data_IF_255819197223
#
_entry.id   IF_255819197223
#
_cell.length_a   1.000
_cell.length_b   1.000
_cell.length_c   1.000
_cell.angle_alpha   90.00
_cell.angle_beta   90.00
_cell.angle_gamma   90.00
#
_symmetry.space_group_name_H-M   'P 1'
#
loop_
_entity.id
_entity.type
_entity.pdbx_description
1 polymer ?
#
# COMPACT_ATOMS: atom_id res chain seq x y z
N UNK A 1 18.87 -25.75 20.70
CA UNK A 1 17.73 -25.45 19.87
C UNK A 1 16.99 -24.31 20.47
N UNK A 2 17.48 -23.75 19.47
CA UNK A 2 16.40 -22.51 19.17
C UNK A 2 15.46 -22.49 18.37
N UNK A 3 13.94 -21.99 19.08
CA UNK A 3 12.78 -22.38 18.57
C UNK A 3 13.12 -20.66 17.65
N UNK A 4 13.54 -20.75 16.37
CA UNK A 4 12.77 -19.64 15.67
C UNK A 4 11.10 -19.30 15.60
N UNK A 5 10.55 -18.50 16.19
CA UNK A 5 8.84 -17.97 15.97
C UNK A 5 9.34 -17.39 14.83
N UNK A 6 8.85 -18.23 13.91
CA UNK A 6 8.53 -17.27 12.37
C UNK A 6 7.16 -16.73 12.47
N UNK A 7 7.21 -15.51 13.42
CA UNK A 7 6.48 -14.67 12.98
C UNK A 7 5.52 -14.11 11.38
N UNK A 8 4.13 -14.81 11.62
CA UNK A 8 3.76 -14.54 10.16
C UNK A 8 3.24 -13.23 9.85
N UNK A 9 4.03 -12.43 9.02
CA UNK A 9 3.69 -10.92 9.00
C UNK A 9 2.39 -10.91 7.53
N UNK A 10 1.06 -11.01 7.90
CA UNK A 10 0.17 -10.96 6.92
C UNK A 10 0.01 -9.60 6.45
N UNK A 11 0.78 -8.87 5.15
CA UNK A 11 0.68 -7.94 4.67
C UNK A 11 -0.61 -7.79 4.63
N UNK A 12 -1.07 -5.92 5.33
CA UNK A 12 -2.39 -5.13 5.42
C UNK A 12 -2.44 -4.70 4.23
N UNK A 13 -3.09 -4.82 3.45
CA UNK A 13 -3.51 -4.43 2.37
C UNK A 13 -4.89 -3.08 3.09
N UNK A 14 -4.45 -2.09 3.82
CA UNK A 14 -5.05 -0.93 3.74
C UNK A 14 -6.17 -0.27 2.95
N UNK A 15 -7.12 -1.27 2.63
CA UNK A 15 -8.03 -0.72 1.11
C UNK A 15 -9.02 0.32 1.83
N UNK A 16 -8.29 1.56 0.83
CA UNK A 16 -9.18 2.92 1.36
C UNK A 16 -10.95 2.51 1.32
N UNK A 17 -11.22 2.80 2.11
CA UNK A 17 -13.13 2.94 1.76
C UNK A 17 -12.80 4.25 1.91
N UNK A 18 -13.26 5.07 0.44
CA UNK A 18 -14.23 6.26 0.52
C UNK A 18 -15.19 6.56 1.38
N UNK A 19 -15.47 7.71 1.65
CA UNK A 19 -16.47 8.00 3.21
C UNK A 19 -18.19 7.36 2.50
N UNK A 20 -18.04 6.53 2.86
CA UNK A 20 -19.59 5.77 2.83
C UNK A 20 -20.11 6.26 3.79
N UNK A 21 -20.96 7.04 4.07
CA UNK A 21 -22.33 7.28 5.08
C UNK A 21 -22.60 5.94 5.72
N UNK A 22 -22.30 5.81 6.68
CA UNK A 22 -22.66 4.57 7.17
C UNK A 22 -23.97 4.66 7.16
N UNK A 23 -25.14 4.03 6.03
CA UNK A 23 -26.62 3.62 6.17
C UNK A 23 -26.63 2.34 7.07
N UNK A 24 -27.15 2.88 8.13
CA UNK A 24 -27.05 1.37 9.30
C UNK A 24 -28.76 1.06 8.35
N UNK A 25 -28.56 -0.24 8.40
CA UNK A 25 -29.97 -1.41 7.93
C UNK A 25 -30.15 -1.84 6.83
N UNK A 26 -29.83 -1.38 5.67
CA UNK A 26 -30.13 -1.91 4.67
C UNK A 26 -28.83 -3.24 4.33
N UNK A 27 -29.33 -4.43 4.72
CA UNK A 27 -28.66 -5.74 3.88
C UNK A 27 -28.47 -5.49 2.06
N UNK A 28 -26.92 -5.40 1.93
CA UNK A 28 -26.76 -4.88 0.15
C UNK A 28 -27.42 -6.66 -0.37
N UNK A 29 -27.75 -7.40 0.06
CA UNK A 29 -28.62 -8.47 -0.38
C UNK A 29 -29.97 -8.48 -0.19
N UNK A 30 -30.70 -7.72 0.67
CA UNK A 30 -32.22 -7.46 0.22
C UNK A 30 -32.44 -8.67 0.90
N UNK A 31 -32.12 -9.49 2.05
CA UNK A 31 -32.39 -10.15 3.18
C UNK A 31 -31.97 -11.77 2.52
N UNK A 32 -31.68 -11.51 1.14
CA UNK A 32 -31.41 -12.81 -0.07
C UNK A 32 -31.06 -14.02 1.43
N UNK A 33 -30.71 -15.26 1.02
CA UNK A 33 -29.87 -16.38 1.02
C UNK A 33 -28.66 -16.15 0.03
N UNK A 34 -27.79 -16.73 1.08
CA UNK A 34 -26.41 -17.02 0.04
C UNK A 34 -26.55 -17.50 -1.04
N UNK A 35 -27.24 -18.46 -1.40
CA UNK A 35 -27.63 -19.30 -2.71
C UNK A 35 -28.67 -18.48 -3.79
N UNK A 36 -29.67 -17.79 -3.30
CA UNK A 36 -29.63 -16.35 -4.12
C UNK A 36 -29.04 -15.10 -4.58
N UNK A 37 -28.45 -15.15 -3.62
CA UNK A 37 -27.14 -14.06 -3.93
C UNK A 37 -26.23 -14.60 -4.85
N UNK A 38 -25.22 -15.57 -4.84
CA UNK A 38 -24.84 -16.45 -5.68
C UNK A 38 -25.57 -16.58 -6.72
N UNK A 39 -26.12 -17.37 -7.02
CA UNK A 39 -27.03 -17.28 -8.20
C UNK A 39 -27.19 -15.57 -9.01
N UNK A 40 -27.11 -15.06 -7.85
CA UNK A 40 -27.39 -13.47 -8.83
C UNK A 40 -25.87 -12.78 -9.16
N UNK A 41 -25.43 -13.38 -8.68
CA UNK A 41 -23.56 -12.93 -8.89
C UNK A 41 -23.35 -13.60 -10.44
N UNK A 42 -23.67 -14.86 -10.17
CA UNK A 42 -23.06 -15.49 -11.54
C UNK A 42 -24.03 -15.39 -12.48
N UNK A 43 -25.05 -14.52 -12.56
CA UNK A 43 -25.86 -13.94 -13.45
C UNK A 43 -25.10 -12.85 -14.03
N UNK A 44 -24.51 -12.44 -12.85
CA UNK A 44 -23.75 -10.64 -13.77
C UNK A 44 -22.29 -11.35 -14.00
N UNK A 45 -21.78 -12.23 -13.94
CA UNK A 45 -20.47 -12.84 -13.81
C UNK A 45 -20.43 -13.10 -15.51
N UNK A 46 -21.86 -14.28 -16.40
CA UNK A 46 -22.11 -14.34 -17.43
C UNK A 46 -22.22 -13.48 -18.19
N UNK A 47 -23.03 -11.96 -18.12
CA UNK A 47 -23.00 -10.86 -18.18
C UNK A 47 -21.68 -10.32 -18.62
N UNK A 48 -21.02 -10.06 -17.44
CA UNK A 48 -19.49 -10.01 -18.06
C UNK A 48 -18.55 -10.99 -18.97
N UNK A 49 -19.22 -11.92 -19.37
CA UNK A 49 -18.63 -12.48 -20.57
C UNK A 49 -17.90 -13.61 -19.71
N UNK A 50 -18.27 -14.34 -18.35
CA UNK A 50 -17.57 -15.28 -18.10
C UNK A 50 -18.28 -16.72 -18.76
N UNK A 51 -17.61 -17.51 -18.79
CA UNK A 51 -18.35 -18.77 -19.14
C UNK A 51 -18.63 -20.05 -17.93
N UNK A 52 -19.87 -20.12 -18.92
CA UNK A 52 -20.58 -20.97 -17.86
C UNK A 52 -19.62 -22.39 -17.41
N UNK A 53 -18.57 -23.31 -18.30
CA UNK A 53 -17.51 -23.87 -17.88
C UNK A 53 -16.67 -23.29 -16.43
N UNK A 54 -16.55 -21.97 -16.74
CA UNK A 54 -15.61 -21.32 -15.47
C UNK A 54 -15.96 -21.00 -14.24
N UNK A 55 -17.58 -20.87 -14.80
CA UNK A 55 -18.24 -20.79 -13.65
C UNK A 55 -18.67 -22.25 -12.56
N UNK A 56 -19.08 -23.25 -13.46
CA UNK A 56 -19.34 -24.82 -13.18
C UNK A 56 -18.09 -25.38 -12.73
N UNK A 57 -16.55 -24.78 -12.76
CA UNK A 57 -15.36 -25.46 -12.37
C UNK A 57 -15.12 -24.81 -11.07
N UNK A 58 -15.49 -23.59 -10.92
CA UNK A 58 -15.71 -22.83 -9.43
C UNK A 58 -16.34 -23.32 -8.45
N UNK A 59 -17.71 -23.32 -8.79
CA UNK A 59 -18.61 -23.71 -7.89
C UNK A 59 -18.33 -24.22 -6.59
N UNK A 60 -17.96 -25.29 -6.53
CA UNK A 60 -17.17 -26.26 -5.55
C UNK A 60 -16.63 -25.03 -4.38
N UNK A 61 -15.86 -23.79 -4.79
CA UNK A 61 -14.84 -23.07 -4.16
C UNK A 61 -15.99 -22.14 -3.54
N UNK A 62 -17.42 -21.21 -3.81
CA UNK A 62 -17.89 -20.62 -3.89
C UNK A 62 -18.91 -20.75 -2.68
N UNK A 63 -17.99 -20.95 -1.60
CA UNK A 63 -18.90 -21.26 -0.35
C UNK A 63 -18.82 -19.95 0.49
N UNK A 64 -19.90 -19.53 1.82
CA UNK A 64 -19.41 -18.96 2.13
C UNK A 64 -18.59 -19.35 3.73
N UNK A 65 -17.87 -18.02 4.08
CA UNK A 65 -17.03 -18.69 5.35
C UNK A 65 -17.23 -17.57 5.99
N UNK A 66 -18.24 -17.61 7.71
CA UNK A 66 -18.29 -16.53 8.42
C UNK A 66 -16.74 -16.04 9.07
N UNK A 67 -15.38 -17.22 9.22
CA UNK A 67 -14.32 -16.69 9.52
C UNK A 67 -13.46 -15.72 8.62
N UNK A 68 -14.11 -15.72 7.22
CA UNK A 68 -13.40 -14.60 7.08
C UNK A 68 -13.78 -13.32 6.92
N UNK A 69 -15.32 -13.35 7.01
CA UNK A 69 -15.71 -12.22 7.23
C UNK A 69 -15.20 -11.50 9.02
N UNK A 70 -15.08 -12.47 9.49
CA UNK A 70 -14.81 -11.98 10.72
C UNK A 70 -13.36 -11.72 11.22
N UNK A 71 -12.51 -12.34 9.98
CA UNK A 71 -11.19 -11.46 10.09
C UNK A 71 -10.98 -10.18 9.44
N UNK A 72 -12.13 -10.06 8.52
CA UNK A 72 -12.24 -8.81 7.76
C UNK A 72 -12.70 -7.41 8.54
N UNK A 73 -13.51 -8.33 9.20
CA UNK A 73 -13.84 -7.12 10.71
C UNK A 73 -12.96 -7.00 12.24
N UNK A 74 -12.24 -8.25 12.10
CA UNK A 74 -11.34 -8.68 13.61
C UNK A 74 -10.12 -7.36 12.72
N UNK A 75 -9.61 -6.88 12.03
CA UNK A 75 -8.60 -6.33 11.74
C UNK A 75 -8.61 -5.00 12.32
N UNK A 76 -7.28 -5.39 13.41
CA UNK A 76 -6.71 -4.24 14.31
C UNK A 76 -5.52 -3.75 13.64
N UNK A 77 -6.06 -2.22 13.52
CA UNK A 77 -4.89 -1.11 12.20
C UNK A 77 -3.40 -0.89 13.48
N UNK A 78 -2.65 -1.84 13.50
CA UNK A 78 -1.70 -1.08 14.34
C UNK A 78 -0.50 0.04 14.10
N UNK A 79 -0.84 1.13 14.77
CA UNK A 79 -0.28 2.36 14.63
C UNK A 79 1.21 2.20 15.19
N UNK A 80 2.14 1.80 13.60
CA UNK A 80 3.70 1.78 14.03
C UNK A 80 4.07 2.95 13.44
N UNK A 81 4.75 3.79 14.56
CA UNK A 81 5.59 4.50 13.76
C UNK A 81 6.63 4.23 13.01
N UNK A 82 6.99 5.17 11.82
CA UNK A 82 7.52 4.85 10.41
C UNK A 82 8.61 4.43 10.63
N UNK A 83 9.64 4.74 11.51
CA UNK A 83 11.16 4.48 12.05
C UNK A 83 10.91 2.75 12.39
N UNK A 84 10.27 2.61 13.41
CA UNK A 84 10.14 0.99 13.40
C UNK A 84 9.80 0.01 12.51
N UNK A 85 8.55 0.62 11.35
CA UNK A 85 7.97 -0.61 10.96
C UNK A 85 9.31 -0.64 9.38
N UNK A 86 9.78 1.01 9.14
CA UNK A 86 10.52 0.61 7.68
C UNK A 86 12.09 -0.05 8.25
N UNK A 87 12.47 -0.15 9.73
CA UNK A 87 13.55 -0.81 10.60
C UNK A 87 13.40 -2.08 9.96
N UNK A 88 12.10 -3.09 10.61
CA UNK A 88 11.67 -4.41 10.49
C UNK A 88 11.59 -4.59 8.80
N UNK A 89 10.65 -3.78 8.20
CA UNK A 89 10.22 -4.06 6.87
C UNK A 89 11.21 -4.06 5.64
N UNK A 90 12.45 -2.97 5.74
CA UNK A 90 13.65 -2.71 4.89
C UNK A 90 14.44 -2.88 5.32
N UNK A 91 14.63 -4.82 5.79
CA UNK A 91 15.76 -5.32 6.65
C UNK A 91 16.81 -5.26 5.78
N UNK A 92 18.05 -5.24 6.51
CA UNK A 92 19.39 -5.72 5.42
C UNK A 92 18.99 -7.52 5.12
N UNK A 93 18.24 -8.16 5.34
CA UNK A 93 18.17 -9.55 4.63
C UNK A 93 17.66 -9.52 3.42
N UNK A 94 16.34 -8.28 3.36
CA UNK A 94 15.42 -8.41 1.72
C UNK A 94 16.25 -7.44 1.30
N UNK A 95 16.94 -6.47 1.61
CA UNK A 95 18.17 -5.68 0.35
C UNK A 95 18.76 -6.56 -0.14
N UNK A 96 19.59 -7.50 0.67
CA UNK A 96 20.73 -8.36 -0.30
C UNK A 96 20.45 -9.31 -0.79
N UNK A 97 18.69 -9.72 -0.84
CA UNK A 97 18.14 -11.18 -0.97
C UNK A 97 17.60 -10.26 -2.52
N UNK A 98 17.07 -9.50 -2.31
CA UNK A 98 16.29 -8.62 -3.38
C UNK A 98 17.34 -7.90 -4.34
N UNK A 99 18.59 -8.02 -3.69
CA UNK A 99 19.74 -7.45 -5.02
C UNK A 99 20.48 -8.85 -5.67
N UNK A 100 20.37 -9.57 -4.60
CA UNK A 100 20.77 -11.28 -5.47
C UNK A 100 19.84 -11.87 -6.47
N UNK A 101 18.33 -11.67 -6.38
CA UNK A 101 17.04 -11.74 -6.89
C UNK A 101 17.44 -11.02 -8.10
N UNK A 102 17.54 -10.01 -8.33
CA UNK A 102 17.95 -8.67 -9.38
C UNK A 102 18.77 -9.26 -10.68
N UNK A 103 19.89 -10.06 -9.34
CA UNK A 103 20.63 -11.04 -10.54
C UNK A 103 20.71 -11.91 -10.65
N UNK A 104 20.09 -12.79 -10.49
CA UNK A 104 19.35 -14.15 -10.65
C UNK A 104 18.52 -14.01 -11.75
N UNK A 105 17.43 -12.40 -12.03
CA UNK A 105 16.72 -12.69 -12.77
C UNK A 105 16.92 -11.49 -13.86
N UNK A 106 18.08 -11.19 -13.73
CA UNK A 106 18.97 -10.29 -14.94
C UNK A 106 18.10 -9.65 -16.14
N UNK A 107 17.79 -11.43 -16.72
CA UNK A 107 16.97 -11.04 -18.47
C UNK A 107 16.04 -10.18 -17.95
N UNK A 108 14.85 -10.91 -17.30
CA UNK A 108 13.15 -10.44 -16.85
C UNK A 108 13.69 -8.99 -16.83
N UNK A 109 14.60 -8.46 -15.56
CA UNK A 109 14.78 -7.40 -15.21
C UNK A 109 14.63 -6.12 -16.14
N UNK A 110 15.79 -6.81 -16.90
CA UNK A 110 15.95 -5.30 -17.78
C UNK A 110 15.17 -5.30 -19.11
N UNK A 111 14.37 -6.65 -19.51
CA UNK A 111 13.17 -6.57 -20.61
C UNK A 111 12.14 -5.69 -19.71
N UNK A 112 11.88 -5.88 -18.41
CA UNK A 112 10.91 -5.26 -17.81
C UNK A 112 11.25 -3.62 -17.57
N UNK A 113 12.46 -3.33 -17.29
CA UNK A 113 12.64 -1.81 -17.28
C UNK A 113 13.24 -1.56 -18.82
N UNK A 114 13.69 -1.96 -19.78
CA UNK A 114 13.30 -1.56 -20.86
C UNK A 114 11.89 -1.10 -21.37
N UNK A 115 11.15 -2.25 -21.47
CA UNK A 115 9.03 -2.36 -22.01
C UNK A 115 8.54 -1.13 -21.23
N UNK A 116 8.80 -1.29 -19.67
CA UNK A 116 7.85 -0.43 -18.87
C UNK A 116 8.28 0.46 -18.27
N UNK A 117 9.70 1.04 -17.96
CA UNK A 117 10.42 1.62 -17.57
C UNK A 117 10.63 2.14 -15.91
N UNK A 118 10.10 0.65 -15.11
CA UNK A 118 10.26 0.59 -13.98
C UNK A 118 11.80 -0.30 -13.08
N UNK A 119 12.14 0.79 -12.89
CA UNK A 119 13.40 0.16 -12.17
C UNK A 119 13.63 -1.28 -11.56
N UNK A 120 14.45 -2.04 -11.82
CA UNK A 120 14.59 -3.31 -10.97
C UNK A 120 13.88 -2.94 -9.24
N UNK A 121 14.63 -1.98 -8.65
CA UNK A 121 14.48 -1.83 -7.51
C UNK A 121 13.25 -2.12 -6.83
N UNK A 122 12.61 -1.31 -8.10
CA UNK A 122 11.61 -0.86 -7.35
C UNK A 122 10.26 -2.19 -7.29
N UNK A 123 10.61 -2.85 -8.50
CA UNK A 123 9.71 -3.94 -8.67
C UNK A 123 9.93 -5.01 -7.39
N UNK A 124 11.42 -5.04 -7.50
CA UNK A 124 11.93 -5.58 -6.07
C UNK A 124 11.08 -5.53 -4.98
N UNK A 125 11.46 -4.39 -4.46
CA UNK A 125 10.79 -3.74 -3.39
C UNK A 125 9.21 -4.38 -2.65
N UNK A 126 8.54 -3.77 -4.16
CA UNK A 126 7.00 -4.43 -3.67
C UNK A 126 7.17 -5.58 -3.66
N UNK A 127 7.67 -6.97 -4.53
CA UNK A 127 7.89 -8.21 -3.96
C UNK A 127 8.47 -8.73 -2.56
N UNK A 128 9.33 -7.74 -2.09
CA UNK A 128 9.84 -8.26 -0.67
C UNK A 128 8.65 -7.91 0.30
N UNK A 129 7.86 -7.19 -0.24
CA UNK A 129 6.97 -6.69 0.98
C UNK A 129 5.94 -6.95 1.34
N UNK A 130 5.36 -7.35 -0.23
CA UNK A 130 4.08 -8.10 -0.68
C UNK A 130 4.04 -9.65 0.30
N UNK A 131 5.25 -10.83 -0.30
CA UNK A 131 5.49 -11.76 0.09
C UNK A 131 6.44 -12.41 0.86
N UNK A 132 7.39 -11.56 1.07
CA UNK A 132 9.06 -12.21 0.99
C UNK A 132 9.71 -12.95 0.02
N UNK A 133 9.15 -12.05 -1.18
CA UNK A 133 9.84 -12.70 -2.28
C UNK A 133 8.98 -14.11 -2.80
N UNK A 134 7.79 -14.31 -2.15
CA UNK A 134 7.01 -15.26 -2.18
C UNK A 134 6.89 -16.33 -1.50
N UNK A 135 7.72 -16.33 -0.41
CA UNK A 135 7.47 -17.24 0.51
C UNK A 135 6.62 -17.04 1.45
N UNK A 136 5.61 -15.84 1.04
CA UNK A 136 4.36 -15.60 2.20
C UNK A 136 3.10 -15.51 1.45
N UNK A 137 2.50 -16.33 0.91
CA UNK A 137 1.17 -16.02 -0.13
C UNK A 137 -0.04 -15.79 0.07
N UNK A 138 0.27 -16.57 1.66
CA UNK A 138 -1.44 -16.58 1.84
C UNK A 138 -1.81 -18.08 2.00
N UNK A 139 -2.83 -18.59 2.95
CA UNK A 139 -3.32 -20.26 2.50
C UNK A 139 -4.69 -20.28 2.50
N UNK A 140 -5.83 -19.50 2.01
CA UNK A 140 -6.80 -19.37 2.04
C UNK A 140 -6.95 -19.26 0.32
N UNK A 141 -8.65 -20.40 0.49
CA UNK A 141 -9.00 -20.42 -0.84
C UNK A 141 -9.71 -19.23 -1.60
N UNK A 142 -8.93 -18.26 -2.29
CA UNK A 142 -9.10 -17.18 -2.93
C UNK A 142 -10.81 -16.63 -3.36
N UNK A 143 -11.32 -18.10 -3.98
CA UNK A 143 -12.40 -18.30 -4.22
C UNK A 143 -14.16 -17.46 -2.85
N UNK A 144 -13.35 -18.41 -2.05
CA UNK A 144 -14.10 -18.50 -0.98
C UNK A 144 -14.18 -17.24 -0.21
N UNK A 145 -13.04 -16.54 -0.19
CA UNK A 145 -12.52 -15.69 0.51
C UNK A 145 -13.23 -14.49 -0.24
N UNK A 146 -13.48 -14.25 -1.53
CA UNK A 146 -14.01 -13.34 -2.10
C UNK A 146 -15.31 -13.06 -1.83
N UNK A 147 -15.97 -14.34 -2.08
CA UNK A 147 -17.26 -14.01 -1.92
C UNK A 147 -18.38 -14.18 -0.69
N UNK A 148 -17.02 -14.77 -0.08
CA UNK A 148 -17.80 -14.44 1.77
C UNK A 148 -17.48 -12.93 1.95
N UNK A 149 -16.78 -12.24 1.09
CA UNK A 149 -16.64 -10.84 1.54
C UNK A 149 -17.25 -9.79 0.50
N UNK A 150 -17.73 -10.08 -0.83
CA UNK A 150 -19.18 -10.09 -1.50
C UNK A 150 -20.30 -10.23 -1.03
N UNK A 151 -20.49 -10.93 -0.04
CA UNK A 151 -22.12 -11.02 0.71
C UNK A 151 -21.79 -10.44 2.00
N UNK A 152 -20.76 -10.03 2.35
CA UNK A 152 -21.07 -9.20 3.76
C UNK A 152 -20.94 -7.84 3.26
N UNK A 153 -22.19 -6.64 3.58
CA UNK A 153 -22.42 -5.65 3.56
C UNK A 153 -21.46 -4.82 3.27
N UNK A 154 -20.37 -4.83 3.74
CA UNK A 154 -19.03 -3.72 4.31
C UNK A 154 -18.70 -3.30 3.09
N UNK A 155 -18.15 -4.02 2.14
CA UNK A 155 -17.66 -3.70 0.92
C UNK A 155 -17.98 -4.48 -0.33
N UNK A 156 -19.43 -5.07 -0.21
CA UNK A 156 -20.11 -5.99 -1.58
C UNK A 156 -19.53 -5.59 -2.51
N UNK A 157 -20.02 -4.43 -3.24
CA UNK A 157 -20.20 -4.63 -4.84
C UNK A 157 -18.00 -4.72 -5.11
N UNK A 158 -17.31 -4.30 -4.22
CA UNK A 158 -15.98 -4.20 -4.30
C UNK A 158 -15.49 -5.95 -4.61
N UNK A 159 -15.57 -6.54 -3.74
CA UNK A 159 -15.86 -7.85 -3.67
C UNK A 159 -16.28 -8.79 -4.90
N UNK A 160 -17.34 -8.31 -5.27
CA UNK A 160 -18.63 -9.05 -6.55
C UNK A 160 -17.83 -8.44 -7.95
N UNK A 161 -16.75 -7.58 -7.92
CA UNK A 161 -16.39 -6.98 -8.58
C UNK A 161 -14.48 -7.87 -9.01
N UNK A 162 -13.88 -8.16 -7.65
CA UNK A 162 -12.92 -9.34 -7.76
C UNK A 162 -13.68 -10.67 -7.73
N UNK A 163 -14.58 -11.27 -7.46
CA UNK A 163 -15.25 -12.60 -7.23
C UNK A 163 -15.56 -12.96 -9.14
N UNK A 164 -15.56 -11.48 -9.86
CA UNK A 164 -15.72 -11.79 -11.47
C UNK A 164 -14.68 -11.69 -12.22
N UNK A 165 -14.01 -11.15 -11.28
CA UNK A 165 -12.01 -11.06 -12.09
C UNK A 165 -11.62 -12.01 -12.35
N UNK A 166 -11.56 -13.04 -10.87
CA UNK A 166 -11.28 -14.08 -10.04
C UNK A 166 -12.04 -15.16 -11.15
N UNK A 167 -13.32 -15.52 -11.43
CA UNK A 167 -13.87 -16.45 -12.35
C UNK A 167 -13.35 -15.99 -14.09
N UNK A 168 -12.91 -14.74 -14.21
CA UNK A 168 -11.94 -14.71 -15.57
C UNK A 168 -10.88 -15.18 -15.96
N UNK A 169 -10.27 -14.96 -14.49
CA UNK A 169 -8.55 -15.81 -14.71
C UNK A 169 -8.70 -17.22 -14.76
N UNK A 170 -10.00 -18.03 -14.04
CA UNK A 170 -10.02 -19.06 -14.46
C UNK A 170 -10.59 -19.62 -16.09
N UNK A 171 -11.58 -18.85 -16.40
CA UNK A 171 -11.55 -18.80 -18.05
C UNK A 171 -10.98 -18.85 -18.94
N UNK A 172 -9.99 -17.43 -18.63
CA UNK A 172 -8.85 -17.01 -19.49
C UNK A 172 -7.58 -18.28 -19.37
N UNK A 173 -7.88 -19.59 -18.91
CA UNK A 173 -7.05 -20.71 -18.20
C UNK A 173 -5.75 -20.56 -17.30
N UNK A 174 -5.51 -19.10 -16.93
CA UNK A 174 -4.36 -19.33 -16.40
C UNK A 174 -4.34 -20.08 -15.04
N UNK A 175 -5.55 -20.04 -14.32
CA UNK A 175 -5.07 -20.44 -12.80
C UNK A 175 -6.23 -21.88 -12.84
N UNK A 176 -6.67 -22.65 -12.20
CA UNK A 176 -7.58 -23.26 -12.20
C UNK A 176 -8.17 -23.08 -10.44
N UNK A 177 -9.17 -23.26 -10.23
CA UNK A 177 -10.18 -22.84 -9.23
C UNK A 177 -9.32 -23.45 -7.63
N UNK A 178 -8.41 -24.29 -7.88
CA UNK A 178 -8.14 -25.45 -6.96
C UNK A 178 -6.62 -24.60 -6.60
N UNK A 179 -5.95 -24.07 -7.39
CA UNK A 179 -4.41 -23.12 -7.39
C UNK A 179 -4.37 -22.07 -7.08
N UNK A 180 -6.10 -21.19 -7.26
CA UNK A 180 -6.29 -20.01 -6.43
C UNK A 180 -6.25 -19.87 -4.81
N UNK A 181 -4.66 -19.99 -4.43
CA UNK A 181 -4.72 -20.08 -2.58
C UNK A 181 -4.04 -18.63 -2.50
N UNK A 182 -4.67 -17.54 -1.67
CA UNK A 182 -4.17 -16.26 -1.55
C UNK A 182 -4.40 -15.80 0.27
N UNK A 183 -4.50 -14.75 0.04
CA UNK A 183 -4.76 -13.87 1.15
C UNK A 183 -6.18 -14.08 1.68
N UNK A 184 -6.60 -13.84 2.77
CA UNK A 184 -7.71 -13.73 3.61
C UNK A 184 -8.60 -12.72 2.96
N UNK A 185 -7.98 -11.35 1.98
CA UNK A 185 -8.92 -10.28 1.21
C UNK A 185 -8.81 -11.26 -0.34
N UNK A 186 -8.57 -12.22 -0.62
CA UNK A 186 -8.54 -12.92 -1.93
C UNK A 186 -7.52 -12.55 -2.75
N UNK A 187 -6.37 -11.75 -2.16
CA UNK A 187 -5.09 -10.89 -3.56
C UNK A 187 -4.56 -12.72 -3.52
N UNK A 188 -3.66 -12.78 -4.91
CA UNK A 188 -3.11 -13.78 -5.55
C UNK A 188 -1.64 -13.67 -5.65
N UNK A 189 -1.29 -14.72 -5.79
CA UNK A 189 0.52 -14.45 -5.95
C UNK A 189 1.53 -13.84 -5.45
N UNK A 190 2.84 -13.35 -5.72
CA UNK A 190 3.89 -13.13 -5.15
C UNK A 190 3.72 -11.89 -4.92
N UNK A 191 3.43 -10.86 -5.54
CA UNK A 191 3.00 -9.24 -5.41
C UNK A 191 1.27 -9.05 -5.05
N UNK A 192 0.59 -9.86 -4.63
CA UNK A 192 -0.53 -9.90 -3.96
C UNK A 192 -1.77 -9.34 -4.23
N UNK A 193 -1.59 -9.58 -5.93
CA UNK A 193 -2.72 -8.52 -6.63
C UNK A 193 -4.41 -9.52 -6.06
N UNK A 194 -4.88 -8.35 -6.24
CA UNK A 194 -6.52 -8.58 -6.42
C UNK A 194 -6.43 -9.15 -7.31
N UNK A 195 -7.75 -9.92 -7.90
CA UNK A 195 -8.05 -10.89 -8.88
C UNK A 195 -8.17 -9.79 -10.47
N UNK A 196 -8.90 -8.67 -10.16
CA UNK A 196 -9.05 -7.24 -10.73
C UNK A 196 -8.00 -7.02 -11.41
N UNK A 197 -6.56 -6.88 -10.62
CA UNK A 197 -5.22 -6.40 -11.28
C UNK A 197 -4.85 -7.35 -11.45
N UNK A 198 -4.78 -8.40 -10.96
CA UNK A 198 -3.85 -9.85 -11.71
C UNK A 198 -4.77 -10.25 -13.33
N UNK A 199 -6.18 -10.18 -13.70
CA UNK A 199 -6.81 -10.25 -14.84
C UNK A 199 -6.22 -9.13 -15.46
N UNK A 200 -6.11 -7.80 -15.48
CA UNK A 200 -5.85 -6.64 -16.41
C UNK A 200 -4.15 -6.35 -16.53
N UNK A 201 -3.40 -7.03 -15.70
CA UNK A 201 -1.84 -6.55 -15.49
C UNK A 201 -1.01 -7.74 -15.45
N UNK A 202 -1.46 -9.13 -15.15
CA UNK A 202 -0.36 -9.76 -15.25
C UNK A 202 -0.28 -10.41 -17.42
N UNK A 203 1.07 -10.58 -17.04
CA UNK A 203 1.59 -10.80 -18.33
C UNK A 203 2.38 -12.52 -18.24
N UNK A 204 2.09 -12.93 -19.36
CA UNK A 204 3.07 -14.32 -19.66
C UNK A 204 4.42 -13.84 -20.38
N UNK A 205 5.76 -13.89 -18.90
CA UNK A 205 6.50 -12.98 -19.38
C UNK A 205 8.20 -14.40 -19.31
N UNK A 206 7.21 -15.49 -19.25
CA UNK A 206 8.35 -16.60 -19.45
C UNK A 206 8.12 -17.17 -20.91
N UNK A 207 6.82 -17.16 -21.61
CA UNK A 207 6.49 -17.27 -22.78
C UNK A 207 5.74 -18.86 -22.89
N UNK A 208 5.44 -19.38 -21.54
CA UNK A 208 4.93 -20.70 -21.36
C UNK A 208 3.15 -21.05 -21.59
N UNK A 209 2.59 -19.99 -21.95
CA UNK A 209 1.30 -19.82 -22.50
C UNK A 209 0.21 -19.55 -21.03
N UNK A 210 0.67 -19.18 -20.15
CA UNK A 210 0.12 -19.08 -18.80
C UNK A 210 0.57 -17.48 -18.16
N UNK A 211 -0.02 -16.80 -17.23
CA UNK A 211 0.39 -15.94 -16.91
C UNK A 211 0.46 -16.37 -15.20
N UNK A 212 1.28 -16.76 -14.53
CA UNK A 212 1.69 -17.41 -13.33
C UNK A 212 2.22 -16.55 -12.49
N UNK A 213 1.42 -15.74 -11.86
CA UNK A 213 2.10 -15.01 -10.89
C UNK A 213 2.54 -15.52 -8.97
N UNK A 214 1.83 -16.71 -9.02
CA UNK A 214 2.12 -17.84 -8.00
C UNK A 214 3.93 -18.67 -8.05
N UNK A 215 4.21 -19.21 -9.20
CA UNK A 215 4.80 -19.78 -8.90
C UNK A 215 6.07 -19.21 -10.41
N UNK A 216 6.01 -18.37 -11.45
CA UNK A 216 7.13 -17.68 -12.36
C UNK A 216 7.38 -16.79 -11.63
N UNK A 217 8.71 -16.40 -11.22
CA UNK A 217 9.48 -15.41 -10.97
C UNK A 217 9.35 -14.37 -12.15
N UNK A 218 9.49 -14.62 -13.78
CA UNK A 218 9.39 -13.87 -14.74
C UNK A 218 7.85 -13.19 -14.72
N UNK A 219 7.47 -13.80 -15.16
CA UNK A 219 5.83 -13.39 -14.70
C UNK A 219 5.10 -12.66 -13.61
N UNK A 220 5.93 -12.96 -12.45
CA UNK A 220 5.71 -11.47 -11.45
C UNK A 220 6.21 -10.47 -11.64
N UNK A 221 7.55 -10.14 -11.83
CA UNK A 221 8.21 -9.46 -12.49
C UNK A 221 7.83 -8.57 -13.39
N UNK A 222 7.33 -9.38 -14.39
CA UNK A 222 6.60 -8.75 -15.53
C UNK A 222 5.29 -7.77 -15.68
N UNK A 223 4.68 -8.55 -15.05
CA UNK A 223 2.93 -8.79 -14.22
C UNK A 223 3.41 -6.95 -13.31
N UNK A 224 4.33 -7.24 -12.22
CA UNK A 224 4.27 -6.35 -11.55
C UNK A 224 4.51 -5.07 -12.38
N UNK A 225 5.53 -4.36 -13.17
CA UNK A 225 6.18 -3.90 -14.05
C UNK A 225 5.16 -3.30 -14.70
N UNK A 226 4.66 -4.30 -15.24
CA UNK A 226 3.46 -3.13 -15.82
C UNK A 226 1.90 -2.76 -15.47
N UNK A 227 1.90 -3.56 -14.12
CA UNK A 227 0.66 -3.09 -13.49
C UNK A 227 1.59 -1.42 -13.00
N UNK A 228 2.56 -1.39 -12.22
CA UNK A 228 3.48 0.19 -11.60
C UNK A 228 3.31 1.09 -13.37
N UNK A 229 3.38 0.57 -14.09
CA UNK A 229 3.96 1.35 -15.65
C UNK A 229 2.63 2.21 -16.06
N UNK A 230 1.26 0.93 -16.23
CA UNK A 230 0.10 1.49 -16.77
C UNK A 230 -1.13 1.78 -15.96
N UNK A 231 -1.15 0.69 -14.75
CA UNK A 231 -1.87 0.96 -14.03
C UNK A 231 -1.71 2.04 -13.01
N UNK A 232 -0.70 1.98 -12.49
CA UNK A 232 -0.30 3.15 -11.49
C UNK A 232 0.17 4.74 -12.31
N UNK A 233 0.38 5.22 -13.27
CA UNK A 233 1.29 5.72 -14.05
C UNK A 233 2.88 5.86 -13.99
N UNK A 234 3.14 4.84 -13.64
CA UNK A 234 4.95 5.51 -13.52
C UNK A 234 5.34 6.21 -14.61
N UNK A 235 6.47 7.11 -13.99
CA UNK A 235 7.20 8.05 -15.24
C UNK A 235 8.31 7.54 -15.04
N UNK A 236 8.55 6.97 -16.63
CA UNK A 236 10.18 6.47 -17.08
C UNK A 236 11.61 7.53 -17.21
N UNK A 237 12.19 7.45 -15.92
CA UNK A 237 13.45 8.11 -15.73
C UNK A 237 13.12 8.92 -15.02
N UNK A 238 12.02 9.05 -14.01
CA UNK A 238 11.85 9.71 -13.01
C UNK A 238 12.39 9.42 -11.68
N UNK A 239 12.54 9.93 -10.77
CA UNK A 239 12.89 9.88 -9.16
C UNK A 239 11.34 9.19 -8.77
N UNK A 240 11.55 8.70 -7.38
CA UNK A 240 10.15 7.86 -6.81
C UNK A 240 10.39 8.88 -5.10
N UNK A 241 11.66 8.75 -4.76
CA UNK A 241 11.95 8.77 -3.16
C UNK A 241 13.10 9.58 -2.87
N UNK A 242 13.92 10.47 -1.86
CA UNK A 242 15.34 10.79 -2.02
C UNK A 242 15.22 11.17 -0.69
N UNK A 243 16.13 10.69 0.26
CA UNK A 243 16.23 10.86 1.74
C UNK A 243 16.69 12.42 1.73
N UNK A 244 17.09 13.46 2.17
CA UNK A 244 17.38 14.32 2.24
C UNK A 244 17.33 15.45 4.20
N UNK A 245 18.62 16.33 3.94
CA UNK A 245 18.18 17.35 5.69
C UNK A 245 17.17 18.09 4.99
N UNK A 246 16.66 18.47 5.83
CA UNK A 246 15.94 19.58 5.81
C UNK A 246 16.19 20.76 7.06
N UNK A 247 16.27 22.05 6.65
CA UNK A 247 16.59 22.87 8.19
C UNK A 247 15.66 23.37 8.53
N UNK A 248 16.18 23.77 9.98
CA UNK A 248 15.28 23.62 10.96
C UNK A 248 14.57 25.16 11.06
N UNK A 249 14.64 26.35 10.34
CA UNK A 249 13.81 27.21 9.85
C UNK A 249 13.47 27.08 8.21
N UNK A 250 13.01 25.89 8.18
CA UNK A 250 12.17 25.69 6.89
C UNK A 250 10.25 26.12 7.12
N UNK A 251 9.75 27.02 6.05
CA UNK A 251 8.76 26.95 5.97
C UNK A 251 7.53 25.31 6.08
N UNK A 252 7.29 25.04 7.60
CA UNK A 252 7.22 23.66 7.23
C UNK A 252 5.55 23.42 6.96
N UNK A 253 4.77 24.65 7.15
CA UNK A 253 3.35 24.50 5.74
C UNK A 253 3.25 24.24 4.85
N UNK A 254 4.87 23.90 3.91
CA UNK A 254 4.98 23.54 2.82
C UNK A 254 5.30 22.31 2.52
N UNK A 255 5.95 21.29 3.33
CA UNK A 255 5.95 20.22 3.65
C UNK A 255 4.60 19.14 4.08
N UNK A 256 4.57 19.04 2.87
CA UNK A 256 3.06 18.36 2.57
C UNK A 256 3.21 17.25 0.90
N UNK A 257 2.07 16.12 0.97
CA UNK A 257 2.36 15.74 -0.27
C UNK A 257 1.55 15.85 -1.50
N UNK A 258 0.59 16.90 -1.14
CA UNK A 258 -0.06 17.53 -2.19
C UNK A 258 0.51 18.58 -2.70
N UNK A 259 1.65 19.36 -2.10
CA UNK A 259 2.44 20.73 -2.10
C UNK A 259 3.84 20.12 -3.00
N UNK A 260 3.43 20.77 -4.36
CA UNK A 260 4.54 20.18 -5.05
C UNK A 260 5.08 21.69 -5.11
N UNK A 261 6.94 21.77 -5.21
CA UNK A 261 8.08 22.87 -5.85
C UNK A 261 8.70 22.42 -6.61
N UNK A 262 9.55 22.94 -7.20
CA UNK A 262 10.39 22.30 -8.10
C UNK A 262 12.09 22.06 -6.97
N UNK A 263 12.68 21.36 -7.49
CA UNK A 263 13.71 21.01 -6.66
C UNK A 263 14.87 22.09 -6.35
N UNK A 264 14.89 22.65 -7.54
CA UNK A 264 15.68 24.33 -6.99
C UNK A 264 15.02 25.19 -5.50
N UNK A 265 13.94 25.28 -5.85
CA UNK A 265 12.92 25.89 -4.40
C UNK A 265 13.34 24.88 -3.26
N UNK A 266 13.15 23.89 -3.31
CA UNK A 266 13.53 23.19 -2.19
C UNK A 266 15.04 23.59 -1.48
N UNK A 267 16.00 23.43 -2.74
CA UNK A 267 17.48 23.94 -2.19
C UNK A 267 17.97 25.28 -1.74
N UNK A 268 16.91 26.46 -2.34
CA UNK A 268 16.96 27.66 -1.94
C UNK A 268 16.23 27.62 -1.02
N UNK A 269 15.44 26.73 0.15
CA UNK A 269 15.22 26.65 1.85
C UNK A 269 16.40 26.22 2.18
N UNK A 270 17.00 25.70 1.53
CA UNK A 270 18.10 25.08 2.54
C UNK A 270 18.06 23.17 2.25
N UNK A 271 17.50 22.95 1.86
CA UNK A 271 17.18 21.43 1.83
C UNK A 271 17.85 20.87 1.03
N UNK A 272 18.85 19.87 1.52
CA UNK A 272 19.92 19.09 1.20
C UNK A 272 20.24 17.72 0.79
N UNK A 273 21.11 17.11 0.10
CA UNK A 273 20.88 15.74 0.49
C UNK A 273 21.50 15.28 1.79
N UNK A 274 21.65 14.43 2.51
CA UNK A 274 22.54 13.96 3.50
C UNK A 274 23.70 14.24 4.24
N UNK A 275 24.17 13.92 2.99
CA UNK A 275 25.95 14.31 3.07
C UNK A 275 25.76 15.86 3.37
N UNK A 276 25.17 16.71 2.85
CA UNK A 276 25.24 18.15 3.07
C UNK A 276 25.59 18.64 1.52
N UNK A 277 25.71 17.89 0.74
CA UNK A 277 25.95 18.89 -1.05
C UNK A 277 24.11 18.59 -1.08
N UNK A 278 24.72 20.00 -2.02
CA UNK A 278 23.46 20.59 -2.75
C UNK A 278 22.41 19.77 -3.32
N UNK A 279 20.93 19.87 -3.44
CA UNK A 279 20.23 19.79 -4.43
C UNK A 279 20.22 19.85 -5.98
N UNK A 280 20.04 19.21 -6.95
CA UNK A 280 20.17 20.03 -8.23
C UNK A 280 19.22 21.28 -8.34
N UNK A 281 19.46 22.03 -9.26
CA UNK A 281 19.09 23.81 -9.34
C UNK A 281 18.22 22.97 -11.05
N UNK A 282 17.25 22.61 -10.61
CA UNK A 282 16.11 22.48 -11.43
C UNK A 282 15.15 22.36 -11.30
N UNK A 283 14.22 21.93 -12.10
CA UNK A 283 12.37 22.09 -11.98
C UNK A 283 11.88 20.76 -11.65
N UNK A 284 12.30 19.88 -11.39
CA UNK A 284 11.77 18.49 -10.87
C UNK A 284 10.69 18.74 -9.97
N UNK A 285 9.48 18.53 -10.17
CA UNK A 285 8.38 18.41 -9.13
C UNK A 285 8.58 17.47 -7.66
N UNK A 286 8.79 18.24 -6.74
CA UNK A 286 8.72 17.14 -5.78
C UNK A 286 7.82 17.76 -4.28
N UNK A 287 7.45 16.89 -3.51
CA UNK A 287 7.25 17.45 -1.99
C UNK A 287 7.90 16.75 -1.18
N UNK A 288 8.15 17.63 0.25
CA UNK A 288 9.11 17.24 1.41
C UNK A 288 7.69 16.21 2.03
N UNK A 289 8.39 15.13 1.60
CA UNK A 289 7.23 14.05 3.19
C UNK A 289 8.35 13.64 4.02
N UNK A 290 7.31 14.27 5.84
CA UNK A 290 7.92 14.25 6.69
C UNK A 290 7.08 12.68 7.72
N UNK A 291 7.40 11.48 7.83
CA UNK A 291 6.51 10.47 7.67
C UNK A 291 6.82 10.51 9.63
N UNK A 292 7.08 11.09 10.36
CA UNK A 292 7.47 11.57 11.71
C UNK A 292 7.96 12.86 11.77
N UNK A 293 7.13 14.11 11.13
CA UNK A 293 7.35 15.80 11.43
C UNK A 293 8.86 15.76 11.32
N UNK A 294 9.09 17.03 11.46
CA UNK A 294 10.41 17.59 11.30
C UNK A 294 11.73 17.06 11.89
N UNK A 295 11.41 16.38 13.27
CA UNK A 295 12.73 16.27 13.96
C UNK A 295 12.87 14.55 13.16
N UNK A 296 12.34 13.63 12.25
CA UNK A 296 12.08 12.63 12.34
C UNK A 296 13.00 12.45 10.96
N UNK A 297 13.20 11.62 9.81
CA UNK A 297 13.39 11.63 8.29
C UNK A 297 12.86 12.33 7.38
N UNK A 298 13.27 13.09 6.94
CA UNK A 298 12.82 13.83 5.72
C UNK A 298 12.98 13.51 4.61
N UNK A 299 12.18 13.13 3.55
CA UNK A 299 12.19 12.94 1.89
C UNK A 299 11.46 13.47 1.21
N UNK A 300 12.39 13.90 -0.01
CA UNK A 300 11.73 14.46 -1.41
C UNK A 300 10.92 13.13 -1.95
N UNK A 301 9.54 13.59 -2.69
CA UNK A 301 8.75 12.90 -2.49
C UNK A 301 8.30 12.87 -4.39
N UNK A 302 8.93 12.49 -5.12
CA UNK A 302 8.46 13.22 -6.73
C UNK A 302 7.62 12.21 -7.96
N UNK A 303 6.93 12.98 -8.38
CA UNK A 303 5.82 11.80 -9.22
C UNK A 303 5.50 10.56 -8.98
N UNK A 304 6.38 10.07 -9.07
CA UNK A 304 6.78 8.47 -9.36
C UNK A 304 6.00 7.94 -7.63
N UNK A 305 6.38 8.59 -6.61
CA UNK A 305 5.57 8.32 -5.62
C UNK A 305 4.20 7.93 -5.65
N UNK A 306 3.47 8.69 -5.93
CA UNK A 306 2.18 8.69 -6.15
C UNK A 306 1.61 7.10 -6.52
N UNK A 307 2.68 6.64 -7.17
CA UNK A 307 2.44 4.77 -7.26
C UNK A 307 2.60 4.02 -5.98
N UNK A 308 3.79 3.87 -5.24
CA UNK A 308 3.68 4.10 -3.45
C UNK A 308 2.34 3.55 -2.91
N UNK A 309 1.77 5.29 -3.11
CA UNK A 309 0.44 5.71 -2.24
C UNK A 309 -0.98 5.00 -3.10
N UNK A 310 -0.96 4.79 -4.13
CA UNK A 310 -1.86 4.32 -4.89
C UNK A 310 -1.82 2.53 -4.89
N UNK A 311 -0.43 1.94 -4.53
CA UNK A 311 -0.51 0.53 -4.43
C UNK A 311 -1.02 0.70 -2.88
N UNK A 312 -0.72 1.04 -2.25
CA UNK A 312 -1.36 0.97 -0.22
C UNK A 312 -0.98 2.08 -0.27
N UNK A 313 -2.64 2.56 0.06
CA UNK A 313 -2.78 4.09 1.03
C UNK A 313 -2.36 4.15 2.18
N UNK A 314 -1.85 3.19 3.14
CA UNK A 314 -0.76 3.48 4.11
C UNK A 314 0.88 4.40 3.76
N UNK A 315 0.92 5.81 3.98
CA UNK A 315 1.79 6.28 4.45
C UNK A 315 2.94 5.85 4.58
N UNK A 316 3.23 5.19 5.40
CA UNK A 316 3.80 4.27 6.43
C UNK A 316 4.52 3.27 5.38
N UNK A 317 3.71 2.17 4.90
CA UNK A 317 3.92 1.38 3.86
C UNK A 317 4.57 1.85 2.54
N UNK A 318 3.87 3.09 2.03
CA UNK A 318 4.60 3.33 0.64
C UNK A 318 5.72 3.65 0.67
N UNK A 319 6.20 4.82 1.76
CA UNK A 319 7.40 5.64 2.20
C UNK A 319 8.56 4.30 2.78
N UNK A 320 8.11 2.80 3.39
CA UNK A 320 8.88 1.73 3.61
C UNK A 320 9.42 1.85 2.37
N UNK A 321 8.00 1.29 1.21
CA UNK A 321 8.51 0.52 0.03
C UNK A 321 9.75 1.36 -0.92
N UNK A 322 8.91 3.11 -1.20
CA UNK A 322 9.78 3.68 -1.94
C UNK A 322 11.56 3.61 -0.78
N UNK A 323 11.81 4.02 0.28
CA UNK A 323 12.71 3.56 0.74
C UNK A 323 13.13 2.10 0.57
N UNK A 324 12.97 0.83 0.50
CA UNK A 324 13.57 -0.05 0.20
C UNK A 324 14.19 -0.13 -0.99
N UNK A 325 13.38 0.45 -1.99
CA UNK A 325 13.69 0.20 -3.10
C UNK A 325 14.84 1.10 -3.09
N UNK A 326 15.07 2.83 -2.97
CA UNK A 326 16.40 2.97 -2.85
C UNK A 326 17.51 2.56 -1.93
N UNK A 327 17.29 1.59 -1.06
CA UNK A 327 18.35 0.64 -0.33
C UNK A 327 18.49 -0.17 -1.28
N UNK A 328 18.20 -1.04 -1.83
CA UNK A 328 18.01 -2.12 -2.88
C UNK A 328 19.18 -1.34 -4.29
N UNK A 329 18.72 -0.26 -4.51
CA UNK A 329 19.74 0.27 -5.54
C UNK A 329 20.72 0.93 -5.40
N UNK A 330 21.34 0.74 -3.72
CA UNK A 330 22.83 1.21 -3.25
C UNK A 330 22.59 2.46 -2.35
N UNK A 331 21.76 2.83 -2.25
CA UNK A 331 21.43 4.15 -1.05
C UNK A 331 22.11 3.93 0.04
N UNK A 332 22.92 4.26 1.01
CA UNK A 332 23.22 4.23 2.27
C UNK A 332 21.79 4.04 3.58
N UNK A 333 21.91 3.17 4.83
CA UNK A 333 20.82 3.33 5.64
C UNK A 333 20.26 5.16 5.65
N UNK A 334 19.18 5.21 5.98
CA UNK A 334 18.46 6.06 6.73
C UNK A 334 18.92 6.86 7.82
N UNK A 335 19.20 8.17 7.87
CA UNK A 335 20.10 8.80 9.00
C UNK A 335 19.02 8.67 10.03
N UNK A 336 19.85 8.55 11.36
CA UNK A 336 19.06 8.82 12.58
C UNK A 336 18.69 10.23 12.90
N UNK A 337 17.28 10.16 13.87
CA UNK A 337 17.02 11.67 13.74
C UNK A 337 17.35 11.88 14.76
N UNK A 338 17.77 13.37 14.59
CA UNK A 338 18.74 14.03 15.28
C UNK A 338 18.10 14.34 17.08
N UNK A 339 17.35 13.85 17.25
CA UNK A 339 16.53 14.26 18.01
C UNK A 339 15.58 13.07 18.57
N UNK A 340 15.38 12.71 19.74
CA UNK A 340 13.92 12.37 19.94
C UNK A 340 12.98 12.57 19.61
N UNK A 341 11.75 11.93 18.55
CA UNK A 341 10.67 12.22 17.80
C UNK A 341 9.50 12.03 19.43
N UNK A 342 8.95 12.99 19.37
CA UNK A 342 8.06 12.89 20.44
C UNK A 342 6.64 12.06 19.72
N UNK A 343 6.23 10.98 20.46
CA UNK A 343 4.85 10.39 20.20
C UNK A 343 3.88 10.41 20.91
N UNK A 344 2.79 10.94 20.75
CA UNK A 344 1.47 10.77 20.97
C UNK A 344 1.27 9.21 21.10
N UNK A 345 0.30 8.52 22.29
CA UNK A 345 0.08 7.31 22.66
C UNK A 345 -1.18 7.35 21.70
N UNK A 346 -1.32 6.32 21.92
CA UNK A 346 -2.96 5.59 21.04
C UNK A 346 -4.16 6.31 21.02
N UNK A 347 -4.11 5.96 22.79
CA UNK A 347 -5.75 7.10 23.27
C UNK A 347 -5.30 8.90 23.32
N UNK A 348 -3.82 8.91 23.02
CA UNK A 348 -3.65 10.85 22.92
C UNK A 348 -4.16 11.07 21.45
N UNK A 349 -3.85 10.20 20.48
CA UNK A 349 -4.07 10.26 19.02
C UNK A 349 -5.96 9.92 18.69
N UNK A 350 -6.47 9.30 19.59
CA UNK A 350 -7.61 9.27 19.19
C UNK A 350 -8.69 10.25 20.07
N UNK A 351 -7.96 11.26 21.02
CA UNK A 351 -8.61 12.30 21.75
C UNK A 351 -8.24 13.40 21.05
N UNK A 352 -7.35 13.30 19.97
CA UNK A 352 -6.65 14.30 19.01
C UNK A 352 -7.86 14.63 18.27
N UNK A 353 -8.01 13.49 17.54
CA UNK A 353 -9.20 12.89 16.61
C UNK A 353 -10.33 13.69 16.85
N UNK A 354 -10.78 13.38 17.85
CA UNK A 354 -11.97 13.80 18.87
C UNK A 354 -12.25 15.45 18.84
N UNK A 355 -11.15 16.26 18.96
CA UNK A 355 -10.87 17.58 19.40
C UNK A 355 -10.85 17.95 17.30
N UNK A 356 -10.21 17.35 16.75
CA UNK A 356 -10.42 17.51 15.52
C UNK A 356 -11.54 17.80 14.71
N UNK A 357 -12.27 17.04 14.95
CA UNK A 357 -13.77 16.77 14.50
C UNK A 357 -14.44 17.94 15.09
N UNK A 358 -14.82 17.89 16.75
CA UNK A 358 -15.24 18.88 16.81
C UNK A 358 -15.22 20.03 16.11
N UNK A 359 -13.53 20.52 16.19
CA UNK A 359 -13.12 21.65 15.43
C UNK A 359 -13.43 21.87 13.71
N UNK A 360 -14.42 20.78 13.43
CA UNK A 360 -15.18 20.76 11.76
C UNK A 360 -14.17 19.89 10.71
N UNK A 361 -12.91 19.44 11.43
CA UNK A 361 -12.03 18.75 10.25
C UNK A 361 -12.21 17.32 10.02
N UNK A 362 -12.26 17.19 9.25
CA UNK A 362 -12.60 15.82 8.77
C UNK A 362 -11.35 14.72 8.65
N UNK A 363 -11.05 13.81 9.79
CA UNK A 363 -10.00 13.19 10.19
C UNK A 363 -10.35 11.58 9.87
N UNK A 364 -11.20 11.44 9.14
CA UNK A 364 -11.82 9.93 8.99
C UNK A 364 -12.31 9.07 10.12
N UNK A 365 -11.42 8.24 10.92
CA UNK A 365 -12.01 7.50 11.49
C UNK A 365 -10.96 7.85 13.07
N UNK A 366 -12.31 7.64 14.05
CA UNK A 366 -11.44 8.37 15.22
C UNK A 366 -10.92 6.61 15.88
N UNK A 367 -9.58 6.54 15.09
CA UNK A 367 -8.35 4.81 15.92
C UNK A 367 -8.11 4.84 16.14
N UNK A 368 -7.50 6.17 15.99
CA UNK A 368 -5.98 6.13 17.27
C UNK A 368 -4.64 6.17 16.04
N UNK A 369 -5.17 6.19 14.68
CA UNK A 369 -3.89 6.44 13.91
C UNK A 369 -3.83 7.54 13.09
N UNK A 370 -2.79 8.02 12.83
CA UNK A 370 -2.30 9.32 12.27
C UNK A 370 -2.15 8.83 10.62
N UNK A 371 -3.13 8.76 9.96
CA UNK A 371 -4.09 8.76 8.19
C UNK A 371 -3.92 10.63 7.91
N UNK A 372 -3.57 9.91 6.78
CA UNK A 372 -3.42 11.31 5.97
C UNK A 372 -4.26 12.52 6.35
N UNK A 373 -5.57 11.48 6.55
CA UNK A 373 -6.97 13.04 6.82
C UNK A 373 -6.49 13.55 8.07
N UNK A 374 -6.06 13.25 9.01
CA UNK A 374 -5.73 13.21 10.61
C UNK A 374 -4.62 14.10 10.37
N UNK A 375 -3.10 13.65 9.60
CA UNK A 375 -2.23 14.58 9.26
C UNK A 375 -2.32 16.08 8.60
N UNK A 376 -3.42 16.29 7.97
CA UNK A 376 -3.88 17.58 7.57
C UNK A 376 -4.72 18.34 8.45
N UNK A 377 -5.19 17.36 9.34
CA UNK A 377 -5.95 18.34 10.40
C UNK A 377 -5.04 18.41 10.95
N UNK A 378 -4.28 18.16 11.85
CA UNK A 378 -2.80 18.49 12.39
C UNK A 378 -2.48 19.31 11.92
N UNK A 379 -1.99 19.88 10.63
CA UNK A 379 -1.29 20.95 10.37
C UNK A 379 -2.07 22.07 10.31
N UNK A 380 -3.60 21.77 10.23
CA UNK A 380 -4.59 23.65 9.92
C UNK A 380 -4.23 24.00 11.35
N UNK A 381 -4.47 22.99 12.43
CA UNK A 381 -4.24 23.84 13.44
C UNK A 381 -3.14 23.89 14.53
N UNK A 382 -1.92 23.73 13.82
CA UNK A 382 -0.74 23.93 13.68
C UNK A 382 -0.48 25.36 13.75
N UNK A 383 -0.84 25.27 12.42
CA UNK A 383 -1.08 26.97 11.94
C UNK A 383 -1.74 27.89 12.80
N UNK A 384 -2.98 27.63 12.92
CA UNK A 384 -3.71 28.45 13.95
C UNK A 384 -3.02 28.08 15.04
N UNK A 385 -2.54 27.58 15.53
CA UNK A 385 -1.51 27.99 17.19
C UNK A 385 -0.20 28.41 16.67
N UNK A 386 0.11 29.02 15.65
CA UNK A 386 1.47 29.12 15.65
C UNK A 386 2.40 28.32 16.24
N UNK A 387 2.21 27.15 15.79
CA UNK A 387 3.26 25.87 15.79
C UNK A 387 3.51 25.36 14.53
N UNK A 388 5.45 24.90 14.75
CA UNK A 388 5.20 24.52 13.13
C UNK A 388 4.78 23.59 12.90
N UNK A 389 3.91 23.70 11.61
CA UNK A 389 3.42 22.91 10.43
C UNK A 389 3.57 21.83 10.03
N UNK A 390 4.19 20.45 10.59
CA UNK A 390 4.43 19.50 10.38
C UNK A 390 4.13 18.48 9.91
N UNK A 391 2.61 18.45 10.59
CA UNK A 391 2.05 17.22 10.02
C UNK A 391 1.75 16.33 11.41
N UNK A 392 2.82 16.64 12.23
CA UNK A 392 3.00 15.51 13.44
C UNK A 392 2.82 16.00 14.13
N UNK A 393 1.34 15.24 15.52
CA UNK A 393 0.76 15.78 16.21
C UNK A 393 2.05 15.58 17.72
N UNK A 394 2.44 17.24 18.71
CA UNK A 394 2.80 16.99 19.60
C UNK A 394 1.29 16.68 20.84
N UNK A 395 2.20 16.90 22.21
CA UNK A 395 1.61 17.12 23.76
C UNK A 395 1.35 18.49 23.41
N UNK A 396 2.03 19.53 22.97
CA UNK A 396 1.84 20.76 23.13
C UNK A 396 0.31 20.81 22.31
N UNK A 397 0.69 20.68 21.28
CA UNK A 397 -0.72 20.84 20.29
C UNK A 397 -1.89 20.52 20.88
N UNK A 398 -2.01 19.17 21.54
CA UNK A 398 -3.29 18.65 22.65
C UNK A 398 -3.57 19.29 23.17
N UNK A 399 -2.55 19.65 23.94
CA UNK A 399 -3.18 20.51 25.29
C UNK A 399 -3.54 21.95 24.83
N UNK A 400 -3.41 22.92 23.97
CA UNK A 400 -3.71 24.08 23.15
C UNK A 400 -5.30 23.35 22.60
N UNK A 401 -5.19 22.55 22.10
CA UNK A 401 -6.60 21.69 21.46
C UNK A 401 -7.50 21.50 22.83
N UNK A 402 -7.08 21.44 24.65
CA UNK A 402 -8.16 21.28 25.33
C UNK A 402 -8.13 19.64 25.70
N UNK A 403 -6.84 19.15 25.04
CA UNK A 403 -6.79 17.61 25.90
C UNK A 403 -5.49 17.30 26.62
N UNK A 404 -5.72 15.96 27.64
CA UNK A 404 -4.81 16.12 28.58
C UNK A 404 -4.22 14.57 28.77
#
# INVERSE_FOLDING_TARGET
MKRHLAAAITAVAVLSASPSFAQRGASCHNGQSFGQFLAGLEQKAIAAGVSQRAIAAAAPSLVYDQGIVNRDRGQRVFGQIFSVFAGRMASESRRVRGQKLIKQYAQSFARAEKQYGVPPEVITAFWALESDFGAVQGKLPTLRSLVSLAYDCRRSQMFQDETIAALKIIDRGDLRPSEMIGSWAGELGQTQFLPTHYFNYAVDYDGDGHRDMLHSAPDVIGSTANYIATGLKWRRGEPWLQEVRAPQDLPWDQADLTIKHPRAKWAQWGVSYPNGKPLPNDDMPASLLLPMGRHGPAFLAYPNFDAYTEWNNSLIYATTAGYLATRIGGAPPMQRPSRQVEQLSFNQIRQLQTLLERAGHDVGKIDGILGQQTRSAVKTMQMKYGLPADSWPTAELLARMGGR
#
